data_IF_181204206900
#
_entry.id   IF_181204206900
#
_cell.length_a   1.000
_cell.length_b   1.000
_cell.length_c   1.000
_cell.angle_alpha   90.00
_cell.angle_beta   90.00
_cell.angle_gamma   90.00
#
_symmetry.space_group_name_H-M   'P 1'
#
loop_
_entity.id
_entity.type
_entity.pdbx_description
1 polymer ?
#
# COMPACT_ATOMS: atom_id res chain seq x y z
N UNK A 1 23.36 -47.38 28.54
CA UNK A 1 23.79 -46.40 27.74
C UNK A 1 23.38 -45.83 26.20
N UNK A 2 22.51 -45.12 26.26
CA UNK A 2 21.67 -45.19 25.29
C UNK A 2 22.61 -44.12 24.16
N UNK A 3 22.58 -44.31 22.80
CA UNK A 3 23.31 -43.51 21.82
C UNK A 3 22.45 -42.21 21.49
N UNK A 4 23.62 -41.27 21.81
CA UNK A 4 23.49 -39.70 21.37
C UNK A 4 23.65 -39.88 19.67
N UNK A 5 22.77 -39.95 19.15
CA UNK A 5 22.19 -38.73 17.77
C UNK A 5 22.46 -37.56 17.67
N UNK A 6 23.11 -36.91 16.80
CA UNK A 6 22.91 -35.11 17.15
C UNK A 6 21.77 -35.05 16.32
N UNK A 7 20.86 -33.93 17.15
CA UNK A 7 19.39 -33.85 16.44
C UNK A 7 20.60 -32.54 15.10
N UNK A 8 20.14 -33.20 13.77
CA UNK A 8 20.51 -32.44 12.65
C UNK A 8 19.26 -30.94 12.67
N UNK A 9 19.69 -29.89 13.54
CA UNK A 9 19.28 -28.63 13.19
C UNK A 9 19.11 -28.46 11.81
N UNK A 10 18.35 -28.26 11.05
CA UNK A 10 17.96 -27.95 9.76
C UNK A 10 17.81 -26.57 9.78
N UNK A 11 18.56 -25.80 8.99
CA UNK A 11 18.22 -24.14 8.93
C UNK A 11 17.17 -24.06 8.12
N UNK A 12 16.11 -23.98 9.10
CA UNK A 12 14.90 -23.15 8.00
C UNK A 12 14.92 -21.36 7.59
N UNK A 13 16.33 -20.74 8.34
CA UNK A 13 16.44 -19.56 8.20
C UNK A 13 16.68 -18.56 6.59
N UNK A 14 17.47 -19.24 6.18
CA UNK A 14 18.50 -18.64 5.00
C UNK A 14 17.81 -18.49 3.40
N UNK A 15 16.46 -19.17 3.38
CA UNK A 15 15.53 -19.02 2.07
C UNK A 15 14.51 -17.65 2.00
N UNK A 16 14.12 -16.85 2.99
CA UNK A 16 13.38 -16.09 3.30
C UNK A 16 13.88 -14.34 3.23
N UNK A 17 14.93 -14.79 3.36
CA UNK A 17 15.71 -13.18 3.54
C UNK A 17 16.20 -12.88 2.02
N UNK A 18 16.11 -13.79 1.21
CA UNK A 18 16.38 -13.27 -0.33
C UNK A 18 15.80 -12.47 -0.91
N UNK A 19 14.36 -12.30 -0.62
CA UNK A 19 13.58 -11.63 -2.08
C UNK A 19 13.70 -10.10 -1.47
N UNK A 20 13.96 -9.87 -0.29
CA UNK A 20 13.87 -8.14 -0.40
C UNK A 20 15.35 -7.41 -0.61
N UNK A 21 16.56 -8.38 -1.08
CA UNK A 21 17.94 -7.98 -1.18
C UNK A 21 17.72 -6.60 -2.55
N UNK A 22 18.01 -5.38 -1.72
CA UNK A 22 17.76 -4.48 -2.23
C UNK A 22 19.28 -4.25 -3.30
N UNK A 23 19.06 -3.68 -4.49
CA UNK A 23 20.75 -3.77 -5.86
C UNK A 23 20.55 -2.46 -5.95
N UNK A 24 21.75 -2.30 -6.03
CA UNK A 24 22.10 -0.35 -6.98
C UNK A 24 22.86 -1.27 -8.67
N UNK A 25 22.60 -0.72 -9.07
CA UNK A 25 21.92 1.41 -9.28
C UNK A 25 20.34 0.91 -9.05
N UNK A 26 20.10 2.52 -8.80
CA UNK A 26 18.85 2.85 -8.38
C UNK A 26 18.33 3.96 -9.11
N UNK A 27 16.90 3.89 -9.50
CA UNK A 27 16.26 5.30 -10.06
C UNK A 27 15.78 5.50 -8.98
N UNK A 28 15.85 7.03 -8.79
CA UNK A 28 15.35 7.89 -8.12
C UNK A 28 14.64 9.22 -8.58
N UNK A 29 13.25 8.89 -8.32
CA UNK A 29 12.17 10.34 -8.25
C UNK A 29 11.71 10.76 -7.74
N UNK A 30 11.70 12.21 -7.55
CA UNK A 30 11.50 12.92 -6.22
C UNK A 30 10.48 14.10 -7.30
N UNK A 31 9.05 14.53 -6.41
CA UNK A 31 8.26 15.56 -7.29
C UNK A 31 8.74 16.80 -6.34
N UNK A 32 9.86 17.19 -5.73
CA UNK A 32 10.20 18.76 -4.92
C UNK A 32 9.64 18.38 -3.45
N UNK A 33 8.70 17.59 -2.99
CA UNK A 33 8.18 18.12 -2.12
C UNK A 33 8.56 16.94 -0.91
N UNK A 34 9.80 16.38 -0.98
CA UNK A 34 10.90 15.41 -0.07
C UNK A 34 11.99 16.55 0.25
N UNK A 35 12.40 17.28 1.08
CA UNK A 35 13.38 17.37 1.26
C UNK A 35 14.58 17.36 1.67
N UNK A 36 14.05 16.27 3.01
CA UNK A 36 15.28 15.69 3.94
C UNK A 36 16.32 14.87 2.76
N UNK A 37 17.49 15.58 3.04
CA UNK A 37 18.51 14.71 1.86
C UNK A 37 19.05 13.71 2.68
N UNK A 38 19.21 13.81 3.84
CA UNK A 38 19.77 12.43 4.37
C UNK A 38 18.98 11.14 4.19
N UNK A 39 17.81 11.37 4.67
CA UNK A 39 16.24 9.98 4.33
C UNK A 39 16.38 9.72 2.57
N UNK A 40 16.72 11.05 1.84
CA UNK A 40 16.94 10.82 0.53
C UNK A 40 17.92 9.82 0.04
N UNK A 41 19.44 10.02 0.62
CA UNK A 41 20.50 9.47 0.48
C UNK A 41 20.27 7.71 1.03
N UNK A 42 19.91 7.79 2.28
CA UNK A 42 19.75 6.75 2.59
C UNK A 42 18.68 5.45 1.81
N UNK A 43 17.49 6.17 0.98
CA UNK A 43 16.55 5.83 0.35
C UNK A 43 17.14 5.36 -1.04
N UNK A 44 17.96 5.89 -1.46
CA UNK A 44 18.99 5.21 -2.76
C UNK A 44 19.94 4.12 -2.36
N UNK A 45 20.41 4.46 -1.17
CA UNK A 45 21.71 3.47 -1.02
C UNK A 45 20.69 1.83 -0.35
N UNK A 46 19.98 2.36 0.46
CA UNK A 46 19.31 0.72 0.88
C UNK A 46 18.03 1.10 1.66
N UNK A 47 17.10 0.81 0.73
CA UNK A 47 15.29 0.96 1.28
C UNK A 47 15.29 -0.05 2.26
N UNK A 48 15.83 -1.03 2.48
CA UNK A 48 15.86 -2.10 3.66
C UNK A 48 16.12 -1.67 4.87
N UNK A 49 17.05 -1.51 5.17
CA UNK A 49 18.00 -0.93 6.22
C UNK A 49 16.85 0.95 6.90
N UNK A 50 16.19 1.98 6.04
CA UNK A 50 15.37 2.84 6.44
C UNK A 50 13.94 1.87 6.56
N UNK A 51 13.62 0.83 6.01
CA UNK A 51 12.33 0.34 6.57
C UNK A 51 12.79 -0.25 8.08
N UNK A 52 13.65 -1.18 8.52
CA UNK A 52 14.25 -1.70 9.31
C UNK A 52 14.66 -0.74 10.27
N UNK A 53 14.70 0.46 10.18
CA UNK A 53 15.11 1.47 11.36
C UNK A 53 13.32 2.43 11.64
N UNK A 54 12.50 2.05 11.18
CA UNK A 54 11.07 2.49 10.92
C UNK A 54 10.45 1.66 11.83
N UNK A 55 8.79 2.10 11.95
CA UNK A 55 8.13 1.39 13.10
C UNK A 55 7.47 0.50 11.69
N UNK A 56 7.25 -0.60 11.85
CA UNK A 56 6.83 -1.75 10.55
C UNK A 56 4.73 -1.39 10.77
N UNK A 57 4.46 -1.10 9.72
CA UNK A 57 2.75 -1.51 9.43
C UNK A 57 2.70 -2.39 9.03
N UNK A 58 3.14 -3.11 8.05
CA UNK A 58 2.47 -4.20 7.58
C UNK A 58 4.18 -4.61 7.34
N UNK A 59 4.67 -6.20 7.26
CA UNK A 59 5.11 -6.99 6.77
C UNK A 59 4.93 -8.45 6.11
N UNK A 60 4.95 -8.79 4.59
CA UNK A 60 5.23 -10.18 4.29
C UNK A 60 5.79 -10.63 3.20
N UNK A 61 5.78 -11.88 2.78
CA UNK A 61 7.11 -11.98 1.82
C UNK A 61 6.52 -11.23 0.90
N UNK A 62 5.91 -10.21 0.45
CA UNK A 62 6.10 -9.66 -0.96
C UNK A 62 6.20 -7.83 -0.48
N UNK A 63 5.92 -7.49 0.17
CA UNK A 63 5.49 -6.35 0.68
C UNK A 63 5.84 -6.09 1.54
N UNK A 64 6.85 -4.89 2.21
CA UNK A 64 6.86 -3.99 3.30
C UNK A 64 6.99 -2.96 3.91
N UNK A 65 6.27 -2.48 4.72
CA UNK A 65 5.33 -1.32 4.88
C UNK A 65 6.02 -0.60 6.49
N UNK A 66 6.68 0.65 5.92
CA UNK A 66 6.87 0.88 7.51
C UNK A 66 6.74 2.47 7.46
N UNK A 67 6.52 3.39 8.51
CA UNK A 67 6.53 4.27 9.13
C UNK A 67 8.11 4.82 9.26
N UNK A 68 8.50 5.91 9.01
CA UNK A 68 9.49 6.21 9.26
C UNK A 68 9.52 8.12 9.62
N UNK A 69 10.22 8.33 10.64
CA UNK A 69 10.53 9.90 10.97
C UNK A 69 11.09 10.20 10.04
N UNK A 70 11.18 11.29 9.87
CA UNK A 70 11.94 12.37 8.92
C UNK A 70 11.82 13.31 9.49
N UNK A 71 13.07 14.57 8.42
CA UNK A 71 12.71 16.14 8.85
C UNK A 71 11.74 16.57 8.04
N UNK A 72 10.86 15.94 7.26
CA UNK A 72 9.82 16.85 6.46
C UNK A 72 8.73 16.14 7.42
N UNK A 73 8.81 15.15 8.47
CA UNK A 73 7.38 14.68 9.33
C UNK A 73 7.36 13.58 8.69
N UNK A 74 6.44 12.71 9.50
CA UNK A 74 6.28 11.21 9.42
C UNK A 74 6.36 10.97 7.96
N UNK A 75 7.16 10.00 7.07
CA UNK A 75 6.73 8.91 6.30
C UNK A 75 6.26 7.47 6.29
N UNK A 76 5.55 7.51 4.94
CA UNK A 76 5.00 5.83 4.99
C UNK A 76 6.07 5.36 3.87
N UNK A 77 6.88 4.49 4.14
CA UNK A 77 8.19 3.56 3.33
C UNK A 77 7.33 2.47 2.84
N UNK A 78 6.87 2.22 1.39
CA UNK A 78 5.94 0.97 0.69
C UNK A 78 6.74 0.36 0.13
N UNK A 79 7.60 -0.94 0.35
CA UNK A 79 8.30 -1.41 -0.62
C UNK A 79 7.76 -2.83 -1.22
N UNK A 80 7.86 -2.76 -2.73
CA UNK A 80 7.11 -4.11 -3.66
C UNK A 80 8.81 -4.95 -3.89
N UNK A 81 8.35 -6.02 -3.81
CA UNK A 81 9.13 -7.71 -4.10
C UNK A 81 8.50 -7.48 -5.39
N UNK A 82 9.51 -7.05 -6.75
CA UNK A 82 8.99 -7.63 -7.89
C UNK A 82 9.34 -9.18 -8.05
N UNK A 83 7.95 -9.52 -8.57
CA UNK A 83 7.82 -10.92 -9.43
C UNK A 83 9.00 -11.53 -10.32
N UNK A 84 9.47 -12.53 -10.10
CA UNK A 84 9.98 -12.85 -11.19
C UNK A 84 9.09 -13.90 -12.66
N UNK A 85 8.37 -13.11 -13.08
CA UNK A 85 7.59 -14.14 -13.81
C UNK A 85 8.06 -13.91 -15.40
N UNK A 86 8.50 -15.11 -15.60
CA UNK A 86 9.40 -15.28 -16.94
C UNK A 86 8.29 -15.46 -18.19
N UNK A 87 7.79 -14.34 -17.92
CA UNK A 87 6.62 -14.40 -19.91
C UNK A 87 6.63 -12.83 -19.76
N UNK A 88 7.09 -11.64 -19.29
CA UNK A 88 7.43 -10.21 -19.10
C UNK A 88 8.54 -9.77 -18.97
N UNK A 89 9.57 -10.43 -19.86
CA UNK A 89 11.03 -9.39 -20.05
C UNK A 89 10.57 -8.12 -20.39
N UNK A 90 9.60 -8.05 -21.16
CA UNK A 90 9.33 -6.40 -21.98
C UNK A 90 8.67 -5.49 -21.00
N UNK A 91 8.12 -5.88 -19.72
CA UNK A 91 7.11 -5.28 -18.53
C UNK A 91 8.62 -5.02 -17.61
N UNK A 92 9.18 -5.88 -17.75
CA UNK A 92 10.75 -5.44 -16.69
C UNK A 92 11.99 -3.91 -17.25
N UNK A 93 11.68 -4.09 -18.43
CA UNK A 93 12.09 -2.87 -19.46
C UNK A 93 11.31 -1.56 -18.96
N UNK A 94 10.14 -1.43 -18.96
CA UNK A 94 9.29 -0.61 -19.02
C UNK A 94 8.77 0.49 -17.68
N UNK A 95 8.31 -0.29 -17.18
CA UNK A 95 7.51 0.08 -15.44
C UNK A 95 7.79 -0.33 -14.58
N UNK A 96 8.26 -0.20 -13.23
CA UNK A 96 8.14 -0.32 -11.99
C UNK A 96 7.06 -0.43 -10.96
N UNK A 97 6.31 -1.09 -10.08
CA UNK A 97 5.26 -1.37 -9.45
C UNK A 97 5.30 0.24 -9.00
N UNK A 98 5.99 0.60 -8.41
CA UNK A 98 6.21 1.70 -7.99
C UNK A 98 5.46 2.92 -8.83
N UNK A 99 6.32 2.73 -10.27
CA UNK A 99 5.83 3.79 -11.27
C UNK A 99 4.40 3.79 -11.52
N UNK A 100 3.88 2.53 -11.22
CA UNK A 100 2.47 1.97 -11.83
C UNK A 100 1.13 2.47 -10.65
N UNK A 101 1.76 2.68 -9.74
CA UNK A 101 1.00 2.83 -8.12
C UNK A 101 1.45 4.75 -8.25
N UNK A 102 2.27 4.85 -8.39
CA UNK A 102 2.53 6.51 -8.27
C UNK A 102 1.17 6.92 -9.78
N UNK A 103 1.37 6.67 -10.85
CA UNK A 103 0.74 7.14 -11.99
C UNK A 103 -1.15 6.94 -11.36
N UNK A 104 -1.40 5.52 -11.03
CA UNK A 104 -3.22 5.72 -10.55
C UNK A 104 -3.02 6.71 -8.95
N UNK A 105 -2.40 6.27 -8.17
CA UNK A 105 -2.20 7.47 -7.52
C UNK A 105 -2.55 9.02 -7.67
N UNK A 106 -2.09 9.74 -8.43
CA UNK A 106 -2.48 10.78 -9.10
C UNK A 106 -3.44 10.19 -10.30
N UNK A 107 -3.81 9.88 -10.25
CA UNK A 107 -5.12 9.40 -11.41
C UNK A 107 -6.07 9.58 -10.34
N UNK A 108 -5.86 9.06 -9.41
CA UNK A 108 -7.40 9.15 -8.44
C UNK A 108 -7.17 10.64 -7.42
N UNK A 109 -6.14 10.63 -7.63
CA UNK A 109 -6.32 11.96 -6.71
C UNK A 109 -6.82 13.34 -7.60
N UNK A 110 -6.51 13.45 -9.05
CA UNK A 110 -7.52 13.95 -10.45
C UNK A 110 -8.68 13.83 -10.48
N UNK A 111 -9.22 12.80 -9.83
CA UNK A 111 -10.71 12.39 -10.05
C UNK A 111 -11.22 12.82 -8.16
N UNK A 112 -10.56 13.19 -7.56
CA UNK A 112 -11.27 13.82 -6.31
C UNK A 112 -11.35 12.32 -5.25
N UNK A 113 -10.82 11.24 -5.68
CA UNK A 113 -10.66 10.24 -4.73
C UNK A 113 -9.83 10.17 -3.93
N UNK A 114 -10.02 10.01 -2.41
CA UNK A 114 -8.60 10.39 -1.55
C UNK A 114 -7.59 8.98 -1.97
N UNK A 115 -6.88 9.34 -1.61
CA UNK A 115 -5.23 8.22 -1.71
C UNK A 115 -3.98 9.12 -1.02
N UNK A 116 -3.55 7.96 -0.64
CA UNK A 116 -1.84 8.37 -0.47
C UNK A 116 -1.68 8.85 -1.90
N UNK A 117 -0.56 10.02 -2.27
CA UNK A 117 -0.14 10.36 -3.31
C UNK A 117 1.21 9.95 -3.03
N UNK A 118 2.40 9.30 -3.74
CA UNK A 118 3.68 9.33 -3.87
C UNK A 118 4.38 10.57 -4.24
N UNK A 119 4.93 11.07 -2.97
CA UNK A 119 6.25 11.70 -3.07
C UNK A 119 7.40 11.73 -3.35
N UNK A 120 7.80 10.34 -3.63
CA UNK A 120 8.95 9.87 -3.98
C UNK A 120 8.92 8.29 -4.35
N UNK A 121 9.39 7.94 -5.34
CA UNK A 121 9.93 6.79 -6.15
C UNK A 121 11.47 6.43 -5.67
N UNK A 122 11.50 4.77 -5.29
CA UNK A 122 12.97 4.46 -5.78
C UNK A 122 12.80 3.16 -6.61
N UNK A 123 13.05 2.66 -7.59
CA UNK A 123 13.61 1.15 -8.68
C UNK A 123 14.91 0.78 -8.55
N UNK A 124 14.97 -0.85 -8.04
CA UNK A 124 16.31 -0.94 -8.87
C UNK A 124 16.21 -1.13 -10.39
N UNK A 125 17.58 -0.58 -10.47
CA UNK A 125 17.70 -0.55 -12.33
C UNK A 125 18.87 -1.26 -13.10
N UNK A 126 19.13 -2.59 -12.63
CA UNK A 126 20.93 -2.87 -12.83
C UNK A 126 20.49 -3.60 -14.46
N UNK A 127 21.62 -2.86 -15.41
CA UNK A 127 21.83 -3.11 -16.49
C UNK A 127 20.15 -3.17 -17.26
N UNK A 128 19.14 -2.48 -17.04
CA UNK A 128 18.29 -2.24 -17.74
C UNK A 128 16.90 -2.82 -17.37
N UNK A 129 17.71 -3.80 -16.49
CA UNK A 129 15.79 -4.84 -15.47
C UNK A 129 15.62 -3.89 -14.50
N UNK A 130 14.23 -3.45 -14.72
CA UNK A 130 13.57 -3.13 -13.01
C UNK A 130 13.39 -4.09 -12.04
N UNK A 131 14.08 -3.81 -11.01
CA UNK A 131 13.95 -5.02 -10.00
C UNK A 131 13.07 -4.23 -8.69
N UNK A 132 13.25 -4.62 -7.91
CA UNK A 132 12.43 -4.60 -6.50
C UNK A 132 12.29 -2.59 -6.03
N UNK A 133 10.98 -2.36 -5.95
CA UNK A 133 10.75 -0.77 -6.17
C UNK A 133 10.12 -0.21 -4.65
N UNK A 134 10.39 0.72 -4.70
CA UNK A 134 9.21 1.47 -3.22
C UNK A 134 8.26 2.88 -3.37
N UNK A 135 8.22 2.86 -2.87
CA UNK A 135 7.23 4.63 -3.21
C UNK A 135 7.15 4.93 -1.93
N UNK A 136 7.31 6.46 -1.50
CA UNK A 136 7.29 7.53 -0.30
C UNK A 136 6.14 8.40 -0.13
N UNK A 137 5.37 8.29 0.63
CA UNK A 137 3.84 9.18 0.47
C UNK A 137 3.86 9.27 2.27
N UNK A 138 3.42 10.89 2.28
CA UNK A 138 3.55 11.15 3.78
C UNK A 138 2.65 10.11 4.44
N UNK A 139 2.61 10.10 5.82
CA UNK A 139 2.13 9.09 6.81
C UNK A 139 0.54 10.09 6.93
N UNK A 140 -0.34 9.44 6.60
CA UNK A 140 -1.66 9.47 7.05
C UNK A 140 -2.12 9.21 8.61
N UNK A 141 -2.74 9.98 9.57
CA UNK A 141 -3.21 9.39 10.70
C UNK A 141 -4.51 8.70 10.58
N UNK A 142 -4.97 7.55 10.97
CA UNK A 142 -6.01 7.34 11.10
C UNK A 142 -5.95 5.94 11.60
N UNK A 143 -7.40 4.89 11.43
CA UNK A 143 -7.44 3.44 11.14
C UNK A 143 -8.20 2.86 9.94
N UNK A 144 -7.78 1.54 10.21
CA UNK A 144 -8.52 0.98 9.21
C UNK A 144 -9.98 1.30 9.16
N UNK A 145 -10.58 0.99 7.95
CA UNK A 145 -12.68 0.71 8.34
C UNK A 145 -12.91 -0.46 9.24
N UNK A 146 -12.08 -1.17 9.01
CA UNK A 146 -11.88 -2.59 9.99
C UNK A 146 -12.32 -2.03 11.31
N UNK A 147 -11.27 -1.21 11.65
CA UNK A 147 -10.70 -0.98 12.74
C UNK A 147 -11.96 0.33 13.22
N UNK A 148 -12.44 1.24 12.65
CA UNK A 148 -13.02 1.77 12.56
C UNK A 148 -14.76 1.10 13.23
N UNK A 149 -14.92 0.79 12.26
CA UNK A 149 -16.36 0.13 12.41
C UNK A 149 -16.58 -1.22 13.73
N UNK A 150 -15.20 -1.86 13.93
CA UNK A 150 -14.98 -2.63 15.26
C UNK A 150 -15.46 -1.44 16.49
N UNK A 151 -14.57 0.12 16.47
CA UNK A 151 -14.68 1.00 17.46
C UNK A 151 -15.87 1.41 17.91
N UNK A 152 -16.80 1.68 16.66
CA UNK A 152 -18.14 2.11 16.84
C UNK A 152 -19.27 0.74 17.59
N UNK A 153 -18.85 -0.12 17.24
CA UNK A 153 -19.54 -1.18 17.36
C UNK A 153 -19.64 -1.76 19.01
N UNK A 154 -18.25 -1.49 19.52
CA UNK A 154 -18.24 -1.68 20.95
C UNK A 154 -17.81 -0.54 21.32
N UNK A 155 -17.92 0.57 21.38
CA UNK A 155 -18.14 1.87 21.76
C UNK A 155 -20.22 1.53 22.80
N UNK A 156 -20.00 1.23 24.14
CA UNK A 156 -21.37 1.59 24.71
C UNK A 156 -21.80 3.01 25.08
N UNK A 157 -21.18 3.95 24.61
CA UNK A 157 -21.30 5.01 24.92
C UNK A 157 -22.19 6.17 24.11
N UNK A 158 -21.96 5.28 22.55
CA UNK A 158 -22.25 5.57 21.68
C UNK A 158 -24.32 5.09 21.13
N UNK A 159 -24.65 6.17 21.20
CA UNK A 159 -26.05 5.67 21.20
C UNK A 159 -26.48 5.08 20.10
N UNK A 160 -27.56 4.22 19.49
CA UNK A 160 -27.99 3.45 18.48
C UNK A 160 -28.06 4.52 17.83
N UNK A 161 -28.85 5.65 17.14
CA UNK A 161 -28.97 6.46 16.49
C UNK A 161 -27.72 7.20 15.90
N UNK A 162 -26.87 7.50 17.03
CA UNK A 162 -25.29 7.83 16.53
C UNK A 162 -24.68 6.82 15.66
N UNK A 163 -24.80 5.72 16.17
CA UNK A 163 -24.13 4.60 15.24
C UNK A 163 -24.58 4.28 14.09
N UNK A 164 -25.94 4.21 14.24
CA UNK A 164 -26.79 4.53 12.59
C UNK A 164 -26.08 5.55 11.89
N UNK A 165 -26.27 6.57 12.29
CA UNK A 165 -25.95 8.11 11.64
C UNK A 165 -24.44 7.77 10.91
N UNK A 166 -23.67 7.12 12.05
CA UNK A 166 -21.94 7.00 11.26
C UNK A 166 -21.76 6.00 10.13
N UNK A 167 -22.08 5.16 10.44
CA UNK A 167 -22.65 3.60 9.64
C UNK A 167 -23.49 4.58 8.25
N UNK A 168 -23.93 4.80 8.15
CA UNK A 168 -24.68 5.82 6.91
C UNK A 168 -24.03 6.77 6.54
N UNK A 169 -23.28 7.86 7.12
CA UNK A 169 -21.72 8.36 6.08
C UNK A 169 -21.05 7.57 5.76
N UNK A 170 -20.21 6.71 6.46
CA UNK A 170 -19.77 5.51 5.60
C UNK A 170 -19.83 4.87 4.64
N UNK A 171 -21.08 4.49 5.01
CA UNK A 171 -21.74 3.73 3.71
C UNK A 171 -21.96 4.84 2.36
N UNK A 172 -22.22 6.05 2.43
CA UNK A 172 -22.28 6.91 1.14
C UNK A 172 -20.92 7.36 0.88
N UNK A 173 -20.29 7.14 1.61
CA UNK A 173 -18.58 7.59 1.11
C UNK A 173 -18.02 6.80 0.57
N UNK A 174 -18.25 5.18 0.54
CA UNK A 174 -17.84 3.93 -0.26
C UNK A 174 -18.66 3.81 -1.50
N UNK A 175 -19.89 4.56 -1.52
CA UNK A 175 -20.60 4.41 -2.37
C UNK A 175 -20.08 5.35 -3.69
N UNK A 176 -19.71 6.33 -3.26
CA UNK A 176 -19.19 7.55 -3.93
C UNK A 176 -18.12 7.71 -4.40
N UNK A 177 -17.31 6.45 -3.78
CA UNK A 177 -15.63 6.03 -3.91
C UNK A 177 -15.70 5.00 -4.99
N UNK A 178 -16.96 4.07 -4.76
CA UNK A 178 -16.94 3.26 -6.00
C UNK A 178 -17.53 3.68 -7.34
N UNK A 179 -18.33 4.98 -7.44
CA UNK A 179 -18.56 5.73 -8.60
C UNK A 179 -17.83 6.04 -9.22
N UNK A 180 -17.16 6.90 -8.06
CA UNK A 180 -15.78 7.61 -9.19
C UNK A 180 -14.69 6.72 -9.64
N UNK A 181 -14.39 5.60 -9.16
CA UNK A 181 -13.38 4.79 -10.01
C UNK A 181 -14.28 4.09 -11.12
N UNK A 182 -15.74 4.24 -11.32
CA UNK A 182 -16.11 3.36 -12.08
C UNK A 182 -15.95 4.24 -13.54
N UNK A 183 -16.24 5.58 -13.42
CA UNK A 183 -16.11 6.76 -14.05
C UNK A 183 -14.95 7.08 -14.85
N UNK A 184 -14.03 6.54 -13.69
CA UNK A 184 -12.75 6.69 -14.23
C UNK A 184 -11.63 5.44 -15.02
N UNK A 185 -13.04 4.49 -15.47
CA UNK A 185 -12.75 3.13 -15.94
C UNK A 185 -11.16 2.57 -15.35
N UNK A 186 -11.31 2.54 -13.74
CA UNK A 186 -10.99 1.39 -13.04
C UNK A 186 -12.03 0.99 -11.92
N UNK A 187 -11.74 -0.87 -11.84
CA UNK A 187 -12.20 -1.29 -10.89
C UNK A 187 -11.16 -2.15 -9.53
N UNK A 188 -11.36 -1.86 -8.66
CA UNK A 188 -10.62 -2.21 -7.35
C UNK A 188 -10.93 -4.16 -7.47
N UNK A 189 -9.69 -4.51 -7.09
CA UNK A 189 -10.31 -6.08 -7.45
C UNK A 189 -10.04 -6.81 -5.92
N UNK A 190 -9.62 -6.49 -5.13
CA UNK A 190 -9.26 -6.62 -3.90
C UNK A 190 -10.02 -5.35 -2.53
N UNK A 191 -11.63 -5.49 -2.46
CA UNK A 191 -12.19 -4.68 -1.98
C UNK A 191 -12.80 -5.29 -0.58
N UNK A 192 -11.69 -4.26 0.50
CA UNK A 192 -12.25 -5.21 2.01
C UNK A 192 -11.79 -3.95 2.91
N UNK A 193 -12.38 -4.38 3.82
CA UNK A 193 -12.49 -2.85 4.93
C UNK A 193 -10.70 -2.63 4.91
N UNK A 194 -9.61 -3.56 5.31
CA UNK A 194 -8.30 -3.43 5.91
C UNK A 194 -8.01 -2.71 4.56
N UNK A 195 -8.50 -2.12 2.98
CA UNK A 195 -7.67 -1.32 2.00
C UNK A 195 -8.27 -0.01 2.04
N UNK A 196 -9.16 0.50 3.69
CA UNK A 196 -9.59 1.75 3.37
C UNK A 196 -8.63 2.28 4.52
N UNK A 197 -8.44 3.55 4.96
CA UNK A 197 -7.98 4.29 5.82
C UNK A 197 -9.48 4.95 6.42
N UNK A 198 -9.44 5.34 7.79
CA UNK A 198 -10.56 6.57 7.96
C UNK A 198 -9.66 7.29 8.82
N UNK A 199 -9.79 8.62 8.57
CA UNK A 199 -9.28 9.83 9.45
C UNK A 199 -10.09 10.15 10.52
N UNK A 200 -9.43 10.94 11.59
CA UNK A 200 -10.42 12.21 12.76
C UNK A 200 -11.39 12.38 12.15
N UNK A 201 -11.57 12.90 10.96
CA UNK A 201 -13.43 13.94 10.37
C UNK A 201 -13.57 12.74 9.67
N UNK A 202 -13.27 11.53 9.84
CA UNK A 202 -14.11 10.11 9.57
C UNK A 202 -14.04 9.86 7.57
N UNK A 203 -13.28 10.78 6.93
CA UNK A 203 -12.84 10.84 5.70
C UNK A 203 -12.26 9.29 5.16
N UNK A 204 -13.03 9.14 4.32
CA UNK A 204 -12.17 7.62 4.17
C UNK A 204 -11.19 7.87 2.63
N UNK A 205 -10.32 7.02 2.99
CA UNK A 205 -8.91 7.40 1.89
C UNK A 205 -8.55 5.89 1.28
N UNK A 206 -9.00 5.62 0.03
CA UNK A 206 -8.40 4.42 -0.19
C UNK A 206 -6.66 3.98 -0.35
N UNK A 207 -6.82 2.58 0.04
CA UNK A 207 -5.27 1.96 0.24
C UNK A 207 -4.96 0.91 -1.33
N UNK A 208 -3.75 0.49 -0.93
CA UNK A 208 -3.69 -0.98 -2.07
C UNK A 208 -3.71 -0.55 -3.51
N UNK A 209 -3.24 0.57 -4.13
CA UNK A 209 -3.38 0.79 -5.63
C UNK A 209 -3.07 -0.22 -6.56
N UNK A 210 -2.28 -1.31 -6.38
CA UNK A 210 -2.01 -2.21 -6.91
C UNK A 210 -2.73 -3.50 -7.21
N UNK A 211 -4.06 -3.29 -6.64
CA UNK A 211 -5.44 -4.00 -6.97
C UNK A 211 -6.78 -3.20 -7.68
N UNK A 212 -5.94 -1.78 -8.25
CA UNK A 212 -7.02 -1.22 -9.54
C UNK A 212 -6.58 -1.73 -10.69
N UNK A 213 -7.48 -1.91 -11.64
CA UNK A 213 -7.16 -2.23 -12.95
C UNK A 213 -7.89 -1.72 -13.70
N UNK A 214 -7.92 -1.31 -14.97
CA UNK A 214 -8.37 -0.60 -16.02
C UNK A 214 -9.56 -1.60 -16.65
N UNK A 215 -10.59 -1.35 -16.92
CA UNK A 215 -11.25 -1.94 -17.13
C UNK A 215 -12.62 -1.11 -18.48
N UNK A 216 -13.30 -1.89 -19.01
CA UNK A 216 -14.32 -0.87 -19.85
C UNK A 216 -15.88 -1.60 -19.71
N UNK A 217 -15.39 -3.09 -19.00
CA UNK A 217 -16.84 -4.00 -18.61
C UNK A 217 -17.15 -3.39 -18.09
N UNK A 218 -18.54 -2.97 -17.87
CA UNK A 218 -19.51 -2.49 -16.97
C UNK A 218 -19.72 -3.54 -15.87
N UNK A 219 -20.24 -5.01 -16.09
CA UNK A 219 -19.95 -6.07 -15.19
C UNK A 219 -19.07 -6.18 -13.91
N UNK A 220 -17.88 -5.27 -14.49
CA UNK A 220 -16.71 -5.50 -13.53
C UNK A 220 -16.54 -4.07 -12.60
N UNK A 221 -17.25 -3.31 -13.42
CA UNK A 221 -17.21 -1.90 -12.73
C UNK A 221 -18.26 -1.92 -11.73
N UNK A 222 -19.57 -2.21 -12.17
CA UNK A 222 -20.74 -2.71 -10.90
C UNK A 222 -20.49 -3.82 -10.41
N UNK A 223 -20.03 -4.83 -10.25
CA UNK A 223 -19.26 -5.47 -9.42
C UNK A 223 -18.36 -4.86 -8.26
N UNK A 224 -17.53 -3.96 -8.90
CA UNK A 224 -16.87 -3.36 -8.09
C UNK A 224 -17.60 -2.35 -7.24
N UNK A 225 -18.43 -1.66 -7.46
CA UNK A 225 -19.20 -1.01 -7.31
C UNK A 225 -19.95 -1.82 -5.70
N UNK A 226 -20.53 -2.73 -6.10
CA UNK A 226 -21.37 -3.39 -5.26
C UNK A 226 -20.61 -3.99 -3.91
N UNK A 227 -19.31 -4.04 -3.87
CA UNK A 227 -18.20 -4.47 -3.05
C UNK A 227 -18.03 -3.57 -2.42
N UNK A 228 -18.39 -2.24 -2.34
CA UNK A 228 -18.03 -1.52 -1.69
C UNK A 228 -19.15 -0.71 -0.53
N UNK A 229 -20.11 -1.15 -1.32
CA UNK A 229 -21.57 -0.73 -0.31
C UNK A 229 -21.83 -2.22 0.51
N UNK A 230 -21.32 -3.37 0.77
CA UNK A 230 -21.20 -4.80 1.37
C UNK A 230 -20.12 -4.33 2.45
N UNK A 231 -19.15 -3.08 2.07
CA UNK A 231 -18.18 -3.36 3.38
C UNK A 231 -18.59 -3.17 4.66
N UNK A 232 -19.63 -2.28 4.98
CA UNK A 232 -20.77 -1.91 6.17
C UNK A 232 -21.74 -3.10 6.47
N UNK A 233 -21.48 -3.51 7.85
CA UNK A 233 -22.73 -4.48 7.84
C UNK A 233 -24.00 -3.45 8.15
#
# INVERSE_FOLDING_TARGET
MPILLPLLHSPVSDVRERRFRWRTPTTFANDGSLRDSHFQSNLQANVESVLAQGTTLQRSEWRWISKVETADGPMVVKMFVERCWRHSIKRKFLCSRATIYTKRARQLAAAGIPTPVPVATVAENFAGLIGNSCVVYRYASGQTLRMYLQSIADDENVLPEQRYHKMAEIREQLASLGERLARIGLAHTDVHQGNFLVDQNQSISLLDLDSLRPTRKRYRLFRSRLQFQQLVP
#
